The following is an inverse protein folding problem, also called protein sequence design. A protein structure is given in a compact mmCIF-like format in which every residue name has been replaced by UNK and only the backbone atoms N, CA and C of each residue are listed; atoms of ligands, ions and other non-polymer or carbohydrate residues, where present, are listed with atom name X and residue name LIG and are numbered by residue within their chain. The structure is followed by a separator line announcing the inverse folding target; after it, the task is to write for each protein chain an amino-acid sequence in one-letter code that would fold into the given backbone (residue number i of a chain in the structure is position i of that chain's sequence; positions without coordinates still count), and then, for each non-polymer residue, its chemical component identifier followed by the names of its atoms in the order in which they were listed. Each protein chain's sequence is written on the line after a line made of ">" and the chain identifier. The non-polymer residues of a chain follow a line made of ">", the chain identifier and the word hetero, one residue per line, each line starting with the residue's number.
data_IF_254409902690
#
_entry.id   IF_254409902690
#
_cell.length_a   1.000
_cell.length_b   1.000
_cell.length_c   1.000
_cell.angle_alpha   90.00
_cell.angle_beta   90.00
_cell.angle_gamma   90.00
#
_symmetry.space_group_name_H-M   'P 1'
#
loop_
_entity.id
_entity.type
_entity.pdbx_description
1 polymer ?
#
# COMPACT_ATOMS: atom_id res chain seq x y z
N UNK A 1 1.19 9.11 5.18
CA UNK A 1 0.73 8.38 3.94
C UNK A 1 -0.11 7.14 4.02
N UNK A 2 -0.27 6.41 4.57
CA UNK A 2 -1.85 5.15 4.25
C UNK A 2 -3.14 6.19 3.89
N UNK A 3 -3.38 7.40 4.84
CA UNK A 3 -4.54 8.23 4.40
C UNK A 3 -4.71 8.68 2.84
N UNK A 4 -2.92 9.34 2.24
CA UNK A 4 -2.72 9.65 0.73
C UNK A 4 -3.45 8.31 -0.07
N UNK A 5 -2.63 7.58 0.04
CA UNK A 5 -3.22 5.74 -0.72
C UNK A 5 -4.55 5.82 -0.58
N UNK A 6 -5.38 6.36 0.54
CA UNK A 6 -6.07 5.87 0.90
C UNK A 6 -7.45 6.96 0.00
N UNK A 7 -7.18 7.80 -0.03
CA UNK A 7 -7.93 9.18 -0.97
C UNK A 7 -7.43 8.85 -2.12
N UNK A 8 -6.77 7.95 -2.92
CA UNK A 8 -6.29 7.81 -3.98
C UNK A 8 -7.06 6.73 -4.79
N UNK A 9 -6.91 5.65 -3.80
CA UNK A 9 -7.76 4.51 -4.26
C UNK A 9 -8.61 4.72 -5.02
N UNK A 10 -10.11 5.47 -3.43
CA UNK A 10 -11.21 5.81 -3.27
C UNK A 10 -11.41 6.57 -4.47
N UNK A 11 -10.80 7.62 -4.99
CA UNK A 11 -10.84 8.51 -6.06
C UNK A 11 -10.74 7.58 -6.79
N UNK A 12 -10.20 6.73 -7.69
CA UNK A 12 -10.16 6.29 -8.59
C UNK A 12 -10.97 4.85 -8.44
N UNK A 13 -11.63 4.28 -7.47
CA UNK A 13 -12.29 3.37 -7.19
C UNK A 13 -13.57 2.44 -8.49
N UNK A 14 -13.75 3.68 -9.17
CA UNK A 14 -15.00 3.17 -10.05
C UNK A 14 -14.08 3.28 -11.57
N UNK A 15 -13.11 3.36 -11.98
CA UNK A 15 -11.96 3.06 -12.66
C UNK A 15 -11.20 2.07 -12.43
N UNK A 16 -11.54 1.34 -11.48
CA UNK A 16 -11.00 -0.27 -11.40
C UNK A 16 -9.44 -0.01 -10.25
N UNK A 17 -9.34 1.08 -9.94
CA UNK A 17 -7.92 1.05 -9.11
C UNK A 17 -8.32 0.24 -7.90
N UNK A 18 -7.36 -0.66 -7.22
CA UNK A 18 -7.42 -1.49 -5.95
C UNK A 18 -6.48 -1.07 -5.46
N UNK A 19 -5.87 -0.99 -3.75
CA UNK A 19 -5.00 -0.70 -2.66
C UNK A 19 -4.98 -1.29 -2.02
N UNK A 20 -4.08 -1.89 -1.33
CA UNK A 20 -4.52 -2.28 0.21
C UNK A 20 -3.05 -1.77 0.79
N UNK A 21 -2.86 -1.76 2.19
CA UNK A 21 -1.95 -1.40 2.55
C UNK A 21 -1.13 -2.96 4.19
N UNK A 22 -0.23 -3.47 3.50
CA UNK A 22 0.39 -4.30 4.46
C UNK A 22 1.63 -3.94 5.58
N UNK A 23 1.28 -4.35 6.51
CA UNK A 23 2.22 -3.82 7.69
C UNK A 23 2.93 -5.17 7.51
N UNK A 24 4.88 -4.85 7.85
CA UNK A 24 5.46 -5.84 8.37
C UNK A 24 5.33 -5.87 9.67
N UNK A 25 4.27 -6.92 10.51
CA UNK A 25 3.75 -6.85 11.84
C UNK A 25 2.93 -8.80 11.74
N UNK A 26 2.76 -9.83 13.31
CA UNK A 26 2.41 -10.49 13.31
C UNK A 26 0.63 -10.14 13.35
N UNK A 27 -0.09 -11.16 14.07
CA UNK A 27 -1.22 -11.14 13.96
C UNK A 27 -1.65 -10.19 15.34
N UNK A 28 -0.65 -9.76 16.26
CA UNK A 28 -0.96 -9.10 17.53
C UNK A 28 -1.10 -7.78 17.00
N UNK A 29 -1.44 -7.02 15.52
CA UNK A 29 -1.49 -5.60 15.55
C UNK A 29 -3.03 -5.46 14.82
N UNK A 30 -4.07 -6.86 15.15
CA UNK A 30 -5.19 -6.86 14.67
C UNK A 30 -5.82 -5.60 14.98
N UNK A 31 -6.27 -5.69 16.28
CA UNK A 31 -7.11 -4.47 17.22
C UNK A 31 -6.66 -3.15 16.98
N UNK A 32 -5.02 -3.25 16.51
CA UNK A 32 -4.45 -1.64 16.64
C UNK A 32 -4.91 -1.35 14.87
N UNK A 33 -4.98 -2.25 14.10
CA UNK A 33 -5.10 -1.55 12.62
C UNK A 33 -6.98 -1.44 12.70
N UNK A 34 -7.71 -2.38 13.28
CA UNK A 34 -9.11 -2.16 12.95
C UNK A 34 -9.29 -0.17 14.03
N UNK A 35 -8.83 -0.06 15.45
CA UNK A 35 -9.11 0.86 15.54
C UNK A 35 -8.01 2.37 14.53
N UNK A 36 -6.74 2.39 14.12
CA UNK A 36 -6.26 2.89 13.11
C UNK A 36 -7.47 3.20 11.95
N UNK A 37 -7.60 2.39 11.65
CA UNK A 37 -9.08 2.94 10.39
C UNK A 37 -10.01 3.59 10.75
N UNK A 38 -10.77 2.80 12.13
CA UNK A 38 -11.99 3.99 12.92
C UNK A 38 -11.77 5.02 12.72
N UNK A 39 -10.29 5.48 13.37
CA UNK A 39 -9.75 6.40 13.53
C UNK A 39 -9.72 7.80 12.90
N UNK A 40 -8.82 6.81 11.24
CA UNK A 40 -8.93 7.60 10.23
C UNK A 40 -9.96 7.58 9.12
N UNK A 41 -11.06 7.08 9.41
CA UNK A 41 -12.00 7.21 8.80
C UNK A 41 -11.25 6.28 7.30
N UNK A 42 -10.44 5.57 7.24
CA UNK A 42 -9.87 4.46 6.13
C UNK A 42 -10.91 3.77 5.58
N UNK A 43 -10.81 3.60 4.46
CA UNK A 43 -11.88 2.45 3.67
C UNK A 43 -11.13 1.30 2.70
N UNK A 44 -9.62 1.55 2.79
CA UNK A 44 -8.68 0.88 2.10
C UNK A 44 -8.21 -0.26 3.31
N UNK A 45 -8.49 -1.56 2.71
CA UNK A 45 -7.88 -2.47 3.80
C UNK A 45 -6.24 -2.47 4.20
N UNK A 46 -6.47 -2.49 5.81
CA UNK A 46 -5.27 -2.67 6.38
C UNK A 46 -4.83 -4.29 6.57
N UNK A 47 -3.91 -4.70 6.16
CA UNK A 47 -3.84 -5.82 6.81
C UNK A 47 -2.13 -5.85 7.51
N UNK A 48 -1.83 -7.12 8.01
CA UNK A 48 -0.62 -7.53 8.11
C UNK A 48 0.20 -8.97 7.92
N UNK A 49 0.97 -9.42 8.39
CA UNK A 49 1.26 -10.25 7.81
C UNK A 49 1.16 -11.50 8.85
N UNK A 50 0.70 -13.14 8.21
CA UNK A 50 0.45 -14.13 9.72
C UNK A 50 1.58 -14.25 10.60
N UNK A 51 2.46 -14.15 9.72
CA UNK A 51 4.04 -14.61 10.07
C UNK A 51 4.77 -13.55 10.51
N UNK A 52 4.46 -12.29 10.23
CA UNK A 52 5.18 -11.32 10.83
C UNK A 52 6.24 -10.91 10.13
N UNK A 53 7.82 -10.55 10.43
CA UNK A 53 8.94 -9.86 9.72
C UNK A 53 9.25 -11.40 9.57
N UNK A 54 8.56 -12.46 9.25
CA UNK A 54 9.63 -13.61 9.32
C UNK A 54 8.40 -13.98 7.73
N UNK A 55 7.50 -14.15 7.65
CA UNK A 55 6.95 -14.01 6.32
C UNK A 55 7.70 -14.49 5.06
N UNK A 56 6.77 -15.71 4.46
CA UNK A 56 8.18 -15.57 3.06
C UNK A 56 7.50 -14.69 2.02
N UNK A 57 6.61 -14.25 2.00
CA UNK A 57 5.99 -12.81 1.07
C UNK A 57 6.79 -12.05 1.11
N UNK A 58 7.82 -11.47 2.61
CA UNK A 58 8.63 -10.47 2.38
C UNK A 58 9.75 -10.62 1.02
N UNK A 59 10.54 -11.85 0.81
CA UNK A 59 11.16 -12.36 0.52
C UNK A 59 10.56 -12.40 -1.05
N UNK A 60 9.85 -12.88 -1.56
CA UNK A 60 8.73 -12.84 -2.76
C UNK A 60 8.62 -11.27 -3.41
N UNK A 61 8.31 -10.68 -2.77
CA UNK A 61 8.34 -9.41 -3.37
C UNK A 61 9.62 -8.44 -3.00
N UNK A 62 10.76 -9.15 -3.05
CA UNK A 62 11.98 -8.22 -2.51
C UNK A 62 11.47 -7.29 -1.81
N UNK A 63 10.84 -7.18 -0.71
CA UNK A 63 10.87 -5.73 0.37
C UNK A 63 11.83 -5.33 0.98
N UNK A 64 12.43 -4.42 1.22
CA UNK A 64 13.14 -3.28 1.89
C UNK A 64 12.68 -3.32 3.10
N UNK A 65 13.09 -4.27 4.00
CA UNK A 65 12.92 -4.08 5.17
C UNK A 65 13.69 -3.00 6.27
N UNK A 66 14.44 -2.44 5.75
CA UNK A 66 15.22 -0.94 6.11
C UNK A 66 14.58 -0.06 5.93
N UNK A 67 13.39 0.04 4.91
CA UNK A 67 12.69 0.77 4.75
C UNK A 67 11.25 1.28 5.44
N UNK A 68 11.54 2.36 6.07
CA UNK A 68 10.20 2.79 6.56
C UNK A 68 8.83 2.48 5.67
N UNK A 69 8.83 2.73 4.76
CA UNK A 69 8.10 2.09 3.82
C UNK A 69 8.15 1.78 2.53
N UNK A 70 7.43 1.20 1.83
CA UNK A 70 7.71 1.00 0.40
C UNK A 70 5.83 1.14 -0.72
N UNK A 71 5.83 1.67 -1.28
CA UNK A 71 4.96 1.79 -2.54
C UNK A 71 5.29 0.95 -3.58
N UNK A 72 4.12 0.30 -3.86
CA UNK A 72 4.67 -0.63 -5.34
C UNK A 72 3.30 -0.46 -5.88
N UNK A 73 3.44 0.35 -7.31
CA UNK A 73 1.95 0.46 -8.07
C UNK A 73 2.34 -0.74 -9.28
N UNK A 74 1.30 -1.29 -9.56
CA UNK A 74 1.40 -2.90 -10.29
C UNK A 74 0.08 -2.73 -11.09
N UNK A 75 0.48 -3.41 -12.44
CA UNK A 75 -0.74 -3.58 -13.12
C UNK A 75 -0.01 -5.15 -14.46
N UNK A 76 -1.21 -5.64 -14.24
CA UNK A 76 -0.68 -6.98 -15.61
C UNK A 76 0.38 -8.09 -15.36
N UNK A 77 0.44 -8.21 -13.61
CA UNK A 77 1.38 -8.72 -13.06
C UNK A 77 2.79 -8.78 -13.39
N UNK A 78 3.22 -7.22 -13.34
CA UNK A 78 4.24 -6.21 -13.44
C UNK A 78 4.14 -4.98 -12.38
N UNK A 79 5.20 -5.06 -11.43
CA UNK A 79 5.60 -3.30 -11.09
C UNK A 79 5.75 -2.52 -11.89
N UNK A 80 5.14 -1.31 -12.45
CA UNK A 80 5.40 -0.31 -12.89
C UNK A 80 5.82 1.19 -12.22
N UNK A 81 5.94 1.35 -10.74
CA UNK A 81 6.78 2.11 -10.10
C UNK A 81 6.86 1.52 -8.88
N UNK A 82 7.97 1.47 -8.04
CA UNK A 82 8.84 0.79 -6.88
C UNK A 82 8.66 1.97 -5.89
N UNK A 83 8.72 2.23 -4.98
CA UNK A 83 9.28 3.57 -4.58
C UNK A 83 9.36 2.82 -2.74
N UNK A 84 10.77 3.95 -2.10
CA UNK A 84 11.35 3.22 -0.72
C UNK A 84 11.44 4.64 0.52
N UNK A 85 10.90 4.31 1.31
CA UNK A 85 11.06 5.70 2.31
C UNK A 85 10.17 6.93 1.78
N UNK A 86 9.01 6.49 1.42
CA UNK A 86 8.89 7.39 0.74
C UNK A 86 7.57 8.84 1.75
N UNK A 87 8.03 9.91 1.25
CA UNK A 87 7.25 10.97 2.16
C UNK A 87 6.17 11.88 1.28
N UNK A 88 5.44 12.21 2.24
CA UNK A 88 4.30 13.63 1.68
C UNK A 88 4.61 14.09 0.41
N UNK A 89 5.75 14.78 0.24
CA UNK A 89 5.65 15.95 -0.92
C UNK A 89 6.48 14.73 -2.04
N UNK A 90 6.77 13.12 -1.96
CA UNK A 90 7.54 12.84 -2.98
C UNK A 90 5.98 11.69 -3.84
N UNK A 91 5.08 11.76 -2.98
CA UNK A 91 3.81 11.10 -3.11
C UNK A 91 3.22 11.25 -4.36
N UNK A 92 3.04 12.45 -5.30
CA UNK A 92 2.78 12.92 -6.63
C UNK A 92 2.96 11.72 -7.90
N UNK A 93 4.63 11.54 -7.29
CA UNK A 93 4.75 10.31 -8.49
C UNK A 93 4.26 9.12 -8.55
N UNK A 94 3.78 8.79 -7.41
CA UNK A 94 2.97 7.20 -7.22
C UNK A 94 1.52 7.61 -7.38
N UNK A 95 1.17 8.85 -7.72
CA UNK A 95 -0.39 9.15 -7.97
C UNK A 95 -0.43 9.18 -9.69
N UNK A 96 0.54 9.82 -10.18
CA UNK A 96 1.09 9.86 -11.32
C UNK A 96 0.80 8.29 -12.17
N UNK A 97 2.07 7.16 -11.72
CA UNK A 97 2.60 6.20 -11.74
C UNK A 97 0.70 5.27 -11.29
N UNK A 98 0.00 5.30 -10.90
CA UNK A 98 -1.20 4.81 -10.11
C UNK A 98 -2.34 5.13 -11.67
N UNK A 99 -2.33 6.50 -11.28
CA UNK A 99 -3.46 6.66 -12.45
C UNK A 99 -2.73 6.51 -14.27
N UNK A 100 -1.16 6.64 -14.31
CA UNK A 100 -1.41 5.80 -16.04
C UNK A 100 -1.71 4.39 -15.95
N UNK A 101 -1.47 3.45 -14.49
CA UNK A 101 -2.48 1.68 -14.90
C UNK A 101 -3.58 2.21 -15.53
N UNK A 102 -4.52 3.29 -15.12
CA UNK A 102 -6.01 3.30 -15.38
C UNK A 102 -5.98 3.54 -16.95
N UNK A 103 -5.23 4.67 -17.42
CA UNK A 103 -5.42 4.96 -18.60
C UNK A 103 -4.73 3.97 -19.38
N UNK A 104 -4.15 2.59 -19.10
CA UNK A 104 -4.21 1.67 -20.48
C UNK A 104 -5.00 0.19 -20.10
N UNK A 105 -6.16 0.63 -18.83
CA UNK A 105 -6.68 -0.54 -19.19
C UNK A 105 -8.46 -0.14 -19.81
#
# INVERSE_FOLDING_TARGET
>A
MVEKIDRLVTAHREQGLRGFVVYIAGPEIKDRLERLAAERGLTIPLTYLPKGENDPALQKYRVDRTASNTVIVYTRKKAVHVATNVTPEAFEQIARAARSILARN
#
